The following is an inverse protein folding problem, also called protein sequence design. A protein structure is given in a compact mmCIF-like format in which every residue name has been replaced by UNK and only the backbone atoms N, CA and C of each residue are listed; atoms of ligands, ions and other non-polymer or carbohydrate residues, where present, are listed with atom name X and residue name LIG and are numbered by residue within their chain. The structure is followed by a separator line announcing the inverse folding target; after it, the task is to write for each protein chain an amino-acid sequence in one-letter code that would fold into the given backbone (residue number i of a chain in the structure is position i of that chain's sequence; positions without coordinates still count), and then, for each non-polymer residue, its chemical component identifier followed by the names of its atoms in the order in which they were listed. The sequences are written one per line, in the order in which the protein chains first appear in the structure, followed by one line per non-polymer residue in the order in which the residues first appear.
data_IF_765831350642
#
_entry.id   IF_765831350642
#
_cell.length_a   1.000
_cell.length_b   1.000
_cell.length_c   1.000
_cell.angle_alpha   90.00
_cell.angle_beta   90.00
_cell.angle_gamma   90.00
#
_symmetry.space_group_name_H-M   'P 1'
#
loop_
_entity.id
_entity.type
_entity.pdbx_description
1 polymer ?
#
# COMPACT_ATOMS: atom_id res chain seq x y z
N UNK A 1 3.28 -12.58 22.53
CA UNK A 1 3.71 -10.91 21.66
C UNK A 1 2.34 -10.92 20.84
N UNK A 2 2.32 -9.36 21.16
CA UNK A 2 0.84 -9.51 20.50
C UNK A 2 1.36 -8.49 19.08
N UNK A 3 1.18 -9.20 17.66
CA UNK A 3 1.51 -8.32 16.72
C UNK A 3 0.42 -7.62 15.93
N UNK A 4 0.87 -6.32 15.92
CA UNK A 4 0.30 -5.31 15.42
C UNK A 4 -0.08 -5.30 14.20
N UNK A 5 -1.06 -5.31 13.04
CA UNK A 5 -1.18 -5.42 11.75
C UNK A 5 -1.72 -3.62 11.34
N UNK A 6 -1.03 -3.50 10.29
CA UNK A 6 -1.21 -2.36 9.46
C UNK A 6 -1.43 -2.79 7.93
N UNK A 7 -2.90 -1.82 7.74
CA UNK A 7 -3.75 -2.28 6.14
C UNK A 7 -3.56 -1.13 5.26
N UNK A 8 -2.68 -0.99 4.53
CA UNK A 8 -2.76 0.47 3.58
C UNK A 8 -2.76 -0.50 2.30
N UNK A 9 -4.31 0.95 1.92
CA UNK A 9 -4.29 0.99 0.46
C UNK A 9 -3.84 2.02 -0.42
N UNK A 10 -3.06 1.57 -1.76
CA UNK A 10 -2.22 2.75 -2.05
C UNK A 10 -3.67 3.08 -3.47
N UNK A 11 -3.71 4.56 -3.32
CA UNK A 11 -4.53 5.37 -4.51
C UNK A 11 -4.09 6.43 -5.34
N UNK A 12 -4.20 6.13 -6.17
CA UNK A 12 -4.03 7.73 -7.32
C UNK A 12 -4.17 7.45 -8.90
N UNK A 13 -3.58 8.14 -9.82
CA UNK A 13 -3.84 7.59 -11.45
C UNK A 13 -3.22 6.89 -11.48
N UNK A 14 -2.86 6.38 -12.48
CA UNK A 14 -1.64 5.82 -13.65
C UNK A 14 -0.55 6.56 -14.04
N UNK A 15 0.52 5.95 -13.55
CA UNK A 15 1.37 5.97 -14.06
C UNK A 15 2.34 7.06 -12.48
N UNK A 16 1.52 6.86 -11.38
CA UNK A 16 2.19 8.31 -10.47
C UNK A 16 2.90 7.51 -9.44
N UNK A 17 3.28 6.35 -10.14
CA UNK A 17 4.13 5.57 -8.74
C UNK A 17 3.85 4.42 -7.88
N UNK A 18 2.00 4.32 -7.33
CA UNK A 18 1.96 3.71 -6.43
C UNK A 18 2.63 2.23 -6.30
N UNK A 19 2.79 1.56 -7.36
CA UNK A 19 3.38 0.21 -7.15
C UNK A 19 5.21 0.13 -6.71
N UNK A 20 5.85 1.60 -6.96
CA UNK A 20 7.26 2.04 -6.60
C UNK A 20 6.79 2.27 -5.08
N UNK A 21 6.18 3.03 -4.51
CA UNK A 21 5.98 3.23 -3.30
C UNK A 21 5.66 2.42 -2.55
N UNK A 22 4.94 1.21 -2.99
CA UNK A 22 4.40 -0.12 -2.28
C UNK A 22 5.65 -1.09 -1.98
N UNK A 23 6.81 -1.30 -3.42
CA UNK A 23 7.71 -1.93 -2.77
C UNK A 23 8.64 -0.40 -1.92
N UNK A 24 8.90 0.31 -1.97
CA UNK A 24 9.66 1.10 -1.16
C UNK A 24 9.01 0.58 0.53
N UNK A 25 7.49 0.49 0.71
CA UNK A 25 7.19 -0.05 2.10
C UNK A 25 7.54 -0.89 2.48
N UNK A 26 7.49 -2.25 1.23
CA UNK A 26 7.32 -3.25 1.90
C UNK A 26 8.75 -4.14 1.73
N UNK A 27 9.95 -2.80 1.35
CA UNK A 27 11.40 -2.66 1.63
C UNK A 27 11.72 -3.93 0.56
N UNK A 28 11.21 -4.58 -0.34
CA UNK A 28 11.52 -5.06 -1.32
C UNK A 28 10.62 -4.71 -2.96
N UNK A 29 10.84 -5.75 -3.83
CA UNK A 29 10.64 -5.11 -5.27
C UNK A 29 9.51 -6.65 -5.44
N UNK A 30 8.12 -6.32 -5.01
CA UNK A 30 7.33 -6.86 -4.79
C UNK A 30 5.98 -7.29 -5.75
N UNK A 31 5.67 -5.73 -6.17
CA UNK A 31 4.80 -4.96 -7.41
C UNK A 31 5.60 -4.81 -8.52
N UNK A 32 4.93 -5.22 -9.45
CA UNK A 32 5.39 -4.63 -11.15
C UNK A 32 5.73 -2.88 -11.39
N UNK A 33 6.57 -2.55 -10.91
CA UNK A 33 6.62 -0.68 -11.25
C UNK A 33 7.61 -0.55 -12.28
N UNK A 34 6.98 -0.19 -13.80
CA UNK A 34 7.82 0.02 -14.80
C UNK A 34 7.19 1.43 -15.25
N UNK A 35 8.15 2.55 -15.87
CA UNK A 35 7.84 3.26 -16.54
C UNK A 35 7.33 2.72 -17.89
N UNK A 36 5.99 3.31 -18.16
CA UNK A 36 4.77 2.66 -19.68
C UNK A 36 3.89 3.64 -19.85
N UNK A 37 4.03 4.04 -21.18
CA UNK A 37 3.08 4.65 -21.60
C UNK A 37 1.65 4.23 -21.59
N UNK A 38 1.24 2.84 -21.12
CA UNK A 38 -0.01 1.99 -20.10
C UNK A 38 0.36 1.54 -19.04
N UNK A 39 -0.87 1.25 -18.75
CA UNK A 39 -1.17 0.53 -17.24
C UNK A 39 -0.52 -0.58 -17.21
N UNK A 40 0.19 -0.73 -16.23
CA UNK A 40 1.23 -1.87 -15.97
C UNK A 40 0.26 -2.82 -15.05
N UNK A 41 -0.55 -2.01 -13.80
CA UNK A 41 -0.89 -2.58 -12.96
C UNK A 41 -2.55 -2.85 -13.43
N UNK A 42 -2.88 -3.56 -14.18
CA UNK A 42 -4.33 -3.95 -14.07
C UNK A 42 -4.94 -4.84 -13.27
N UNK A 43 -4.49 -5.43 -12.29
CA UNK A 43 -4.88 -6.09 -11.28
C UNK A 43 -4.56 -5.40 -9.40
N UNK A 44 -5.76 -5.47 -8.90
CA UNK A 44 -5.32 -5.37 -7.44
C UNK A 44 -4.40 -6.56 -6.93
N UNK A 45 -3.51 -5.72 -6.62
CA UNK A 45 -2.20 -6.58 -5.98
C UNK A 45 -2.15 -6.26 -4.61
N UNK A 46 -1.41 -7.28 -3.41
CA UNK A 46 -0.95 -7.35 -2.27
C UNK A 46 0.36 -8.20 -2.16
N UNK A 47 1.12 -7.10 -0.94
CA UNK A 47 2.16 -7.72 -0.58
C UNK A 47 2.18 -7.54 1.15
N UNK A 48 2.85 -8.59 1.91
CA UNK A 48 3.05 -8.48 3.34
C UNK A 48 4.53 -8.34 3.51
N UNK A 49 4.84 -7.50 4.55
CA UNK A 49 6.20 -7.47 5.32
C UNK A 49 6.01 -7.30 6.82
N UNK A 50 7.35 -7.74 7.42
CA UNK A 50 7.01 -7.78 9.07
C UNK A 50 8.30 -7.02 9.65
N UNK A 51 7.89 -5.74 10.12
CA UNK A 51 9.27 -4.85 11.20
C UNK A 51 9.25 -4.98 12.24
N UNK A 52 10.49 -5.36 12.55
CA UNK A 52 10.65 -5.31 14.28
C UNK A 52 11.59 -4.01 14.44
N UNK A 53 10.43 -3.37 15.40
CA UNK A 53 10.58 -2.28 16.16
C UNK A 53 10.56 -1.95 17.22
N UNK A 54 11.96 -1.46 18.00
CA UNK A 54 12.05 -1.68 19.26
C UNK A 54 11.67 -0.48 19.79
N UNK A 55 10.96 -0.66 20.64
CA UNK A 55 10.57 0.41 21.66
C UNK A 55 10.30 0.39 22.82
N UNK A 56 11.48 1.33 23.48
CA UNK A 56 12.04 1.89 24.57
C UNK A 56 10.63 2.38 25.29
N UNK A 57 10.35 1.99 26.75
CA UNK A 57 9.56 2.26 27.51
C UNK A 57 10.25 2.84 29.03
N UNK A 58 10.45 3.95 28.80
CA UNK A 58 10.69 4.24 30.11
C UNK A 58 9.77 4.34 31.31
N UNK A 59 10.10 3.69 32.52
CA UNK A 59 9.11 3.63 33.64
C UNK A 59 9.78 3.72 34.83
N UNK A 60 9.93 4.24 35.87
CA UNK A 60 10.15 4.67 37.05
C UNK A 60 11.93 4.73 37.14
N UNK A 61 12.19 5.52 35.85
CA UNK A 61 13.80 5.38 35.18
C UNK A 61 14.59 4.17 35.18
N UNK A 62 13.79 2.91 34.80
CA UNK A 62 14.17 1.29 34.40
C UNK A 62 13.92 1.80 32.94
N UNK A 63 14.59 1.65 31.99
CA UNK A 63 14.09 1.41 30.36
C UNK A 63 14.45 0.16 30.49
N UNK A 64 12.92 -0.39 30.20
CA UNK A 64 12.51 -1.51 29.38
C UNK A 64 12.74 -1.57 28.17
N UNK A 65 13.31 -2.64 27.37
CA UNK A 65 13.54 -2.30 25.62
C UNK A 65 12.47 -3.50 25.49
N UNK A 66 11.35 -3.36 24.61
CA UNK A 66 10.45 -4.31 24.27
C UNK A 66 10.60 -4.25 22.61
N UNK A 67 10.94 -5.83 21.69
CA UNK A 67 10.66 -5.97 20.46
C UNK A 67 9.46 -5.90 20.07
N UNK A 68 8.67 -4.92 19.66
CA UNK A 68 7.65 -4.98 18.82
C UNK A 68 7.22 -5.55 17.14
N UNK A 69 6.92 -6.50 16.77
CA UNK A 69 6.66 -7.09 15.38
C UNK A 69 5.48 -6.32 15.52
N UNK A 70 5.23 -5.82 13.98
CA UNK A 70 4.34 -5.32 12.73
C UNK A 70 4.09 -5.98 11.35
N UNK A 71 3.05 -6.07 11.69
CA UNK A 71 2.89 -7.21 10.24
C UNK A 71 2.57 -5.50 9.09
N UNK A 72 2.97 -5.42 7.58
CA UNK A 72 2.08 -4.57 7.18
C UNK A 72 1.63 -5.03 5.54
N UNK A 73 0.06 -5.16 5.57
CA UNK A 73 -0.41 -5.45 4.26
C UNK A 73 -0.36 -4.16 3.47
N UNK A 74 0.40 -4.54 2.24
CA UNK A 74 0.08 -2.89 1.25
C UNK A 74 -0.73 -3.38 0.30
N UNK A 75 -1.85 -2.91 -0.55
CA UNK A 75 -2.95 -3.26 -1.35
C UNK A 75 -2.20 -2.14 -2.27
N UNK A 76 -1.71 -2.74 -4.13
CA UNK A 76 -2.18 -2.20 -4.75
C UNK A 76 -3.23 -1.75 -5.56
N UNK A 77 -3.19 -0.56 -6.08
CA UNK A 77 -4.83 -0.98 -7.03
C UNK A 77 -4.36 -0.31 -8.65
N UNK A 78 -5.55 -0.92 -9.98
CA UNK A 78 -5.44 0.05 -10.59
C UNK A 78 -5.55 1.29 -9.83
N UNK A 79 -4.85 2.66 -11.45
CA UNK A 79 -5.30 4.22 -11.33
C UNK A 79 -6.61 4.09 -11.61
N UNK A 80 -7.23 5.23 -10.54
CA UNK A 80 -8.08 5.73 -11.19
C UNK A 80 -8.26 6.70 -12.08
N UNK A 81 -9.09 6.33 -13.28
CA UNK A 81 -8.81 7.15 -14.86
C UNK A 81 -8.00 6.10 -15.78
N UNK A 82 -7.63 4.74 -15.14
CA UNK A 82 -7.22 3.98 -16.37
C UNK A 82 -8.32 3.43 -17.70
N UNK A 83 -8.15 4.38 -18.87
CA UNK A 83 -9.26 4.07 -19.79
C UNK A 83 -9.63 2.80 -20.33
N UNK A 84 -8.37 1.74 -20.44
CA UNK A 84 -8.35 0.27 -20.56
C UNK A 84 -8.75 -0.45 -19.85
N UNK A 85 -9.98 -0.06 -18.64
CA UNK A 85 -10.72 -0.84 -18.07
C UNK A 85 -12.35 -0.44 -17.71
N UNK A 86 -13.48 -1.30 -17.95
CA UNK A 86 -14.64 -0.61 -17.73
C UNK A 86 -14.94 -0.77 -15.95
N UNK A 87 -16.24 0.20 -16.00
CA UNK A 87 -16.32 0.58 -14.94
C UNK A 87 -16.29 -1.07 -13.95
N UNK A 88 -17.58 -1.97 -14.19
CA UNK A 88 -17.57 -3.23 -13.71
C UNK A 88 -16.24 -3.80 -13.71
N UNK A 89 -15.38 -3.91 -14.22
CA UNK A 89 -13.59 -3.85 -13.67
C UNK A 89 -13.14 -3.62 -12.79
N UNK A 90 -13.28 -2.30 -12.67
CA UNK A 90 -12.71 -1.46 -11.96
C UNK A 90 -13.29 -1.65 -10.35
N UNK A 91 -14.57 -1.60 -10.54
CA UNK A 91 -15.52 -2.10 -9.00
C UNK A 91 -15.00 -3.61 -8.55
N UNK A 92 -14.94 -4.44 -9.59
CA UNK A 92 -14.20 -6.05 -8.79
C UNK A 92 -13.01 -5.73 -8.33
N UNK A 93 -12.21 -4.98 -9.07
CA UNK A 93 -10.80 -4.74 -8.14
C UNK A 93 -10.67 -4.64 -7.35
N UNK A 94 -11.85 -3.00 -6.42
CA UNK A 94 -12.04 -2.58 -5.84
C UNK A 94 -12.93 -3.25 -4.60
N UNK A 95 -13.55 -4.70 -4.99
CA UNK A 95 -14.25 -5.14 -4.15
C UNK A 95 -13.36 -6.28 -3.64
N UNK A 96 -12.42 -6.83 -4.08
CA UNK A 96 -11.22 -7.50 -3.90
C UNK A 96 -10.66 -6.86 -2.97
N UNK A 97 -10.00 -5.55 -3.03
CA UNK A 97 -9.30 -4.73 -2.27
C UNK A 97 -10.49 -4.66 -0.91
N UNK A 98 -11.45 -4.74 -0.86
CA UNK A 98 -12.20 -4.49 0.46
C UNK A 98 -12.10 -6.05 1.11
N UNK A 99 -12.08 -7.27 0.55
CA UNK A 99 -12.11 -8.73 0.87
C UNK A 99 -10.50 -8.73 1.54
N UNK A 100 -9.54 -8.71 1.01
CA UNK A 100 -8.22 -8.49 1.25
C UNK A 100 -7.89 -7.38 2.55
N UNK A 101 -8.67 -6.61 2.71
CA UNK A 101 -8.26 -5.61 3.54
C UNK A 101 -9.02 -5.34 5.07
N UNK A 102 -10.26 -6.69 4.89
CA UNK A 102 -10.92 -6.78 5.96
C UNK A 102 -10.18 -7.07 7.71
N UNK A 103 -11.13 -6.05 8.46
CA UNK A 103 -12.33 -4.90 8.66
C UNK A 103 -12.44 -4.19 7.77
N UNK A 104 -11.35 -3.40 7.18
CA UNK A 104 -11.23 -2.68 6.33
C UNK A 104 -9.81 -1.33 6.75
N UNK A 105 -8.98 -1.19 5.75
CA UNK A 105 -8.17 -0.18 5.95
C UNK A 105 -7.95 0.54 6.76
N UNK A 106 -6.41 0.73 7.53
CA UNK A 106 -5.98 1.84 8.08
C UNK A 106 -6.09 2.94 7.60
N UNK A 107 -5.29 2.84 6.52
CA UNK A 107 -5.47 4.61 5.73
C UNK A 107 -5.58 3.95 4.04
N UNK A 108 -6.07 4.98 3.70
CA UNK A 108 -5.22 5.41 1.97
C UNK A 108 -4.25 6.25 1.48
N UNK A 109 -3.36 5.79 0.80
CA UNK A 109 -2.42 6.65 1.19
C UNK A 109 -2.28 6.82 -1.14
N UNK A 110 -2.55 8.11 -0.81
CA UNK A 110 -3.23 8.99 -2.02
C UNK A 110 -1.54 9.06 -2.78
N UNK A 111 -1.21 8.76 -3.88
CA UNK A 111 0.32 8.85 -4.44
C UNK A 111 -0.07 9.77 -5.44
N UNK A 112 0.86 10.87 -5.07
CA UNK A 112 0.90 11.99 -6.32
C UNK A 112 2.08 12.07 -6.70
N UNK A 113 2.25 12.82 -8.13
CA UNK A 113 3.52 12.88 -8.39
C UNK A 113 4.30 14.19 -8.01
N UNK A 114 5.43 14.41 -7.57
CA UNK A 114 5.99 15.48 -7.73
C UNK A 114 6.34 16.24 -8.99
N UNK A 115 5.71 17.53 -8.92
CA UNK A 115 5.42 17.99 -10.31
C UNK A 115 4.68 18.83 -10.99
N UNK A 116 4.11 17.75 -12.38
CA UNK A 116 3.02 17.67 -13.02
C UNK A 116 1.45 17.61 -12.72
N UNK A 117 0.47 17.99 -11.84
CA UNK A 117 -0.43 17.47 -11.83
C UNK A 117 -1.28 18.29 -12.82
N UNK A 118 -1.13 17.40 -13.81
CA UNK A 118 -2.59 17.51 -14.92
C UNK A 118 -3.68 16.94 -14.93
N UNK A 119 -5.14 17.65 -14.87
CA UNK A 119 -6.25 16.85 -15.29
C UNK A 119 -6.21 16.22 -16.52
N UNK A 120 -6.34 14.97 -16.42
CA UNK A 120 -6.44 13.99 -17.73
C UNK A 120 -7.87 13.72 -18.19
#
# INVERSE_FOLDING_TARGET
MKILKLRLVLIGNTGVGKSASGNTILGRSHFLSKMSASSVTKLCQHGITELTENQDSQKDGQTDTERRKRKILVVDLPGFGDTSLSGEQILNEVTKCVAVTAPGPHAFLLVVPLGRYTDV
#
